data_IF_791048043036
#
_entry.id   IF_791048043036
#
_cell.length_a   1.000
_cell.length_b   1.000
_cell.length_c   1.000
_cell.angle_alpha   90.00
_cell.angle_beta   90.00
_cell.angle_gamma   90.00
#
_symmetry.space_group_name_H-M   'P 1'
#
loop_
_entity.id
_entity.type
_entity.pdbx_description
1 polymer ?
#
# COMPACT_ATOMS: atom_id res chain seq x y z
N UNK A 1 22.03 -35.04 10.43
CA UNK A 1 22.04 -33.53 10.03
C UNK A 1 22.81 -32.56 10.09
N UNK A 2 24.27 -32.93 10.59
CA UNK A 2 24.91 -32.27 11.01
C UNK A 2 26.69 -31.69 10.09
N UNK A 3 26.16 -32.38 9.06
CA UNK A 3 27.48 -32.49 8.19
C UNK A 3 27.67 -31.05 6.91
N UNK A 4 26.59 -30.37 7.45
CA UNK A 4 26.68 -28.88 6.14
C UNK A 4 26.82 -27.63 6.99
N UNK A 5 27.54 -27.83 8.28
CA UNK A 5 27.87 -26.58 9.40
C UNK A 5 29.11 -27.00 9.44
N UNK A 6 29.52 -27.88 9.25
CA UNK A 6 31.72 -28.44 9.74
C UNK A 6 32.24 -27.96 8.56
N UNK A 7 31.52 -27.18 7.15
CA UNK A 7 32.54 -26.92 6.28
C UNK A 7 32.58 -25.60 6.38
N UNK A 8 32.33 -24.67 7.15
CA UNK A 8 32.23 -23.06 7.29
C UNK A 8 33.13 -22.80 8.32
N UNK A 9 33.17 -23.61 9.15
CA UNK A 9 34.15 -23.44 10.37
C UNK A 9 35.82 -23.85 9.47
N UNK A 10 36.11 -24.62 8.32
CA UNK A 10 37.42 -24.57 8.11
C UNK A 10 37.55 -23.55 6.91
N UNK A 11 36.59 -22.88 6.71
CA UNK A 11 36.94 -21.77 5.40
C UNK A 11 38.04 -20.71 5.94
N UNK A 12 38.57 -20.21 5.23
CA UNK A 12 39.01 -18.87 5.61
C UNK A 12 38.42 -17.77 4.88
N UNK A 13 38.80 -16.57 5.96
CA UNK A 13 38.03 -15.28 6.00
C UNK A 13 37.79 -14.86 4.44
N UNK A 14 38.60 -15.09 3.16
CA UNK A 14 38.31 -14.72 2.55
C UNK A 14 37.02 -15.62 1.25
N UNK A 15 37.19 -17.31 1.81
CA UNK A 15 36.25 -18.15 1.52
C UNK A 15 34.91 -17.98 1.33
N UNK A 16 34.77 -17.54 2.93
CA UNK A 16 33.55 -17.36 3.65
C UNK A 16 33.04 -15.89 3.23
N UNK A 17 33.68 -14.71 2.26
CA UNK A 17 33.57 -13.52 1.83
C UNK A 17 32.69 -14.16 0.48
N UNK A 18 33.99 -14.91 -0.59
CA UNK A 18 33.32 -15.55 -1.68
C UNK A 18 31.72 -16.31 -1.51
N UNK A 19 31.51 -17.04 -0.97
CA UNK A 19 30.78 -18.14 -0.34
C UNK A 19 29.52 -17.20 -0.05
N UNK A 20 29.58 -16.27 0.77
CA UNK A 20 28.52 -15.15 0.93
C UNK A 20 28.16 -14.43 -0.11
N UNK A 21 29.06 -13.84 -0.89
CA UNK A 21 28.75 -13.11 -2.22
C UNK A 21 27.65 -14.30 -3.64
N UNK A 22 28.49 -15.56 -3.28
CA UNK A 22 27.66 -16.12 -4.60
C UNK A 22 26.19 -17.05 -4.20
N UNK A 23 25.93 -16.97 -2.81
CA UNK A 23 24.76 -16.82 -1.95
C UNK A 23 23.90 -15.63 -2.50
N UNK A 24 24.01 -14.72 -2.08
CA UNK A 24 23.53 -13.69 -2.46
C UNK A 24 22.97 -13.61 -3.77
N UNK A 25 24.27 -13.96 -4.98
CA UNK A 25 23.63 -13.63 -5.96
C UNK A 25 22.65 -15.37 -6.60
N UNK A 26 23.02 -16.34 -6.20
CA UNK A 26 21.73 -17.34 -6.32
C UNK A 26 20.60 -17.08 -5.35
N UNK A 27 20.58 -16.04 -4.25
CA UNK A 27 19.22 -15.79 -4.01
C UNK A 27 18.28 -14.42 -4.75
N UNK A 28 18.94 -13.19 -5.24
CA UNK A 28 18.77 -12.81 -6.40
C UNK A 28 18.22 -13.36 -7.82
N UNK A 29 19.01 -14.45 -7.93
CA UNK A 29 18.13 -14.92 -8.85
C UNK A 29 17.44 -15.94 -9.14
N UNK A 30 17.06 -16.41 -8.01
CA UNK A 30 15.83 -17.37 -7.65
C UNK A 30 14.66 -16.90 -7.05
N UNK A 31 14.50 -15.20 -6.35
CA UNK A 31 13.84 -14.32 -6.48
C UNK A 31 13.04 -13.86 -7.41
N UNK A 32 13.56 -14.13 -8.69
CA UNK A 32 12.51 -13.31 -10.14
C UNK A 32 12.25 -14.80 -10.19
N UNK A 33 12.38 -15.74 -10.64
CA UNK A 33 11.90 -16.65 -11.13
C UNK A 33 11.11 -17.05 -10.67
N UNK A 34 11.28 -17.43 -8.64
CA UNK A 34 10.11 -17.57 -7.81
C UNK A 34 8.72 -16.36 -7.56
N UNK A 35 9.03 -15.51 -8.37
CA UNK A 35 7.85 -14.25 -8.07
C UNK A 35 7.16 -14.43 -9.32
N UNK A 36 7.70 -14.51 -10.64
CA UNK A 36 7.24 -15.09 -12.01
C UNK A 36 6.80 -16.29 -11.62
N UNK A 37 6.49 -17.15 -11.21
CA UNK A 37 5.58 -18.45 -10.68
C UNK A 37 4.57 -18.86 -9.53
N UNK A 38 4.75 -17.86 -8.77
CA UNK A 38 3.76 -17.42 -7.97
C UNK A 38 2.91 -16.52 -8.28
N UNK A 39 3.37 -15.38 -9.10
CA UNK A 39 2.09 -14.61 -10.02
C UNK A 39 1.53 -15.27 -11.24
N UNK A 40 2.16 -16.02 -11.76
CA UNK A 40 1.18 -16.75 -12.68
C UNK A 40 0.14 -18.06 -11.64
N UNK A 41 1.09 -18.34 -10.61
CA UNK A 41 -0.72 -19.45 -10.04
C UNK A 41 -1.41 -18.52 -9.51
N UNK A 42 -0.83 -17.52 -8.56
CA UNK A 42 -2.02 -16.39 -8.13
C UNK A 42 -3.22 -15.96 -9.51
N UNK A 43 -2.47 -15.85 -10.43
CA UNK A 43 -3.30 -14.91 -11.50
C UNK A 43 -4.14 -16.22 -11.81
N UNK A 44 -3.92 -16.68 -12.47
CA UNK A 44 -4.14 -18.73 -12.94
C UNK A 44 -5.35 -18.95 -12.19
N UNK A 45 -5.12 -18.91 -10.90
CA UNK A 45 -5.74 -19.73 -9.90
C UNK A 45 -5.66 -20.88 -10.05
N UNK A 46 -4.56 -21.64 -10.24
CA UNK A 46 -4.35 -23.02 -10.61
C UNK A 46 -4.05 -23.93 -9.00
N UNK A 47 -3.84 -22.87 -8.42
CA UNK A 47 -3.94 -23.56 -6.69
C UNK A 47 -5.35 -24.40 -6.31
N UNK A 48 -6.63 -23.62 -7.07
CA UNK A 48 -7.76 -24.21 -6.28
C UNK A 48 -8.05 -25.98 -7.34
N UNK A 49 -6.84 -25.98 -8.23
CA UNK A 49 -7.00 -27.33 -8.47
C UNK A 49 -6.59 -28.87 -7.45
N UNK A 50 -5.40 -28.20 -7.15
CA UNK A 50 -4.86 -28.71 -5.38
C UNK A 50 -6.43 -28.78 -4.59
N UNK A 51 -7.23 -27.62 -4.87
CA UNK A 51 -8.44 -28.06 -3.40
C UNK A 51 -8.52 -26.92 -2.79
N UNK A 52 -7.48 -25.90 -2.96
CA UNK A 52 -7.19 -24.97 -1.79
C UNK A 52 -8.17 -23.62 -2.22
N UNK A 53 -8.74 -22.87 -1.04
CA UNK A 53 -9.74 -21.86 -1.87
C UNK A 53 -8.59 -20.62 -1.68
N UNK A 54 -7.98 -20.19 -0.99
CA UNK A 54 -6.54 -19.05 -1.35
C UNK A 54 -5.73 -19.76 -1.96
N UNK A 55 -5.10 -18.33 -2.58
CA UNK A 55 -3.60 -18.15 -2.42
C UNK A 55 -2.31 -18.16 -1.37
N UNK A 56 -2.78 -17.71 -0.55
CA UNK A 56 -2.19 -17.54 0.69
C UNK A 56 -2.12 -19.23 1.82
N UNK A 57 -3.42 -19.69 1.79
CA UNK A 57 -3.78 -21.37 2.36
C UNK A 57 -2.66 -22.31 1.44
N UNK A 58 -2.77 -21.66 0.09
CA UNK A 58 -2.12 -22.64 -0.74
C UNK A 58 -0.56 -22.54 -0.35
N UNK A 59 0.27 -21.23 -0.30
CA UNK A 59 1.40 -21.48 -0.19
C UNK A 59 2.39 -21.40 0.80
N UNK A 60 1.44 -21.08 1.56
CA UNK A 60 1.61 -21.86 3.48
C UNK A 60 1.43 -23.48 3.89
N UNK A 61 0.83 -23.67 2.70
CA UNK A 61 0.80 -25.30 3.12
C UNK A 61 1.56 -26.33 2.30
N UNK A 62 1.55 -25.80 1.37
CA UNK A 62 2.08 -26.73 0.01
C UNK A 62 4.02 -26.24 0.27
N UNK A 63 4.35 -25.30 0.26
CA UNK A 63 5.94 -24.60 0.56
C UNK A 63 6.39 -24.14 2.16
N UNK A 64 5.45 -23.97 2.58
CA UNK A 64 5.88 -22.95 4.39
C UNK A 64 6.41 -21.74 4.29
N UNK A 65 5.95 -21.01 3.14
CA UNK A 65 5.89 -19.92 2.52
C UNK A 65 5.42 -18.59 3.23
N UNK A 66 5.38 -17.93 4.17
CA UNK A 66 3.94 -17.29 3.97
C UNK A 66 3.52 -16.44 3.60
N UNK A 67 2.37 -16.13 3.12
CA UNK A 67 1.42 -15.12 2.12
C UNK A 67 1.65 -14.13 1.90
N UNK A 68 2.43 -13.16 3.16
CA UNK A 68 2.53 -11.96 3.05
C UNK A 68 3.55 -12.18 1.82
N UNK A 69 5.14 -12.71 2.03
CA UNK A 69 6.18 -13.09 1.33
C UNK A 69 5.57 -13.13 0.14
N UNK A 70 4.82 -14.20 -0.17
CA UNK A 70 4.34 -14.68 -1.78
C UNK A 70 3.84 -13.62 -2.72
N UNK A 71 2.82 -13.09 -1.48
CA UNK A 71 2.07 -11.40 -2.26
C UNK A 71 3.17 -10.69 -2.71
N UNK A 72 4.30 -10.32 -1.71
CA UNK A 72 5.36 -9.31 -2.00
C UNK A 72 6.22 -9.55 -3.52
N UNK A 73 6.69 -11.17 -3.50
CA UNK A 73 7.33 -11.63 -4.57
C UNK A 73 6.77 -11.66 -5.82
N UNK A 74 5.68 -12.16 -5.97
CA UNK A 74 4.93 -11.63 -7.01
C UNK A 74 4.73 -10.20 -7.58
N UNK A 75 3.85 -9.63 -6.27
CA UNK A 75 3.76 -8.07 -6.92
C UNK A 75 4.98 -7.20 -7.53
N UNK A 76 6.69 -7.80 -6.98
CA UNK A 76 7.78 -6.75 -7.16
C UNK A 76 7.64 -7.64 -9.49
N UNK A 77 7.72 -8.93 -9.38
CA UNK A 77 7.75 -9.50 -10.41
C UNK A 77 6.63 -8.63 -11.73
N UNK A 78 5.11 -8.07 -11.35
CA UNK A 78 4.52 -8.36 -11.66
C UNK A 78 4.61 -6.46 -12.08
N UNK A 79 4.95 -5.84 -11.13
CA UNK A 79 5.39 -4.40 -11.27
C UNK A 79 6.64 -3.99 -11.91
N UNK A 80 7.64 -4.78 -11.79
CA UNK A 80 8.84 -4.41 -12.42
C UNK A 80 9.23 -5.06 -13.72
N UNK A 81 9.09 -6.11 -14.05
CA UNK A 81 8.82 -7.45 -15.45
C UNK A 81 7.85 -6.89 -16.28
N UNK A 82 6.74 -7.36 -15.81
CA UNK A 82 5.85 -7.41 -16.14
C UNK A 82 5.16 -5.91 -17.20
N UNK A 83 4.72 -5.11 -16.24
CA UNK A 83 4.33 -3.80 -16.47
C UNK A 83 5.44 -2.75 -16.60
N UNK A 84 6.47 -2.66 -16.40
CA UNK A 84 7.64 -1.58 -16.62
C UNK A 84 8.83 -2.48 -18.01
N UNK A 85 8.61 -3.34 -18.06
CA UNK A 85 9.61 -4.25 -18.49
C UNK A 85 11.14 -3.39 -18.32
N UNK A 86 11.33 -3.52 -16.73
CA UNK A 86 12.76 -3.47 -16.32
C UNK A 86 13.61 -4.67 -16.47
N UNK A 87 14.83 -4.86 -16.46
CA UNK A 87 15.60 -5.58 -17.30
C UNK A 87 16.13 -6.98 -16.07
N UNK A 88 16.05 -7.76 -15.87
CA UNK A 88 16.46 -8.67 -15.24
C UNK A 88 17.93 -8.21 -14.26
N UNK A 89 18.48 -8.37 -15.29
CA UNK A 89 20.15 -8.21 -14.62
C UNK A 89 19.49 -6.56 -13.59
N UNK A 90 19.56 -5.14 -14.14
CA UNK A 90 18.73 -4.52 -12.81
C UNK A 90 18.13 -4.46 -12.12
N UNK A 91 17.15 -5.64 -12.20
CA UNK A 91 16.33 -6.30 -10.63
C UNK A 91 17.11 -6.85 -9.92
N UNK A 92 18.27 -7.60 -10.50
CA UNK A 92 19.06 -8.56 -9.68
C UNK A 92 20.16 -7.39 -8.29
N UNK A 93 20.72 -6.47 -9.42
CA UNK A 93 21.25 -5.52 -8.85
C UNK A 93 20.51 -4.44 -7.63
N UNK A 94 19.30 -4.26 -7.93
CA UNK A 94 18.67 -3.51 -6.89
C UNK A 94 18.42 -4.20 -5.98
N UNK A 95 17.89 -5.89 -6.42
CA UNK A 95 17.56 -6.66 -5.07
C UNK A 95 16.57 -6.26 -4.33
N UNK A 96 15.83 -7.71 -3.75
CA UNK A 96 14.60 -7.68 -3.84
C UNK A 96 14.18 -6.50 -2.36
N UNK A 97 14.97 -6.50 -1.66
CA UNK A 97 14.53 -5.84 -0.52
C UNK A 97 14.04 -4.56 -0.91
N UNK A 98 15.09 -3.86 -1.28
CA UNK A 98 15.00 -2.12 -2.32
C UNK A 98 13.65 -2.51 -3.19
N UNK A 99 13.48 -2.76 -3.99
CA UNK A 99 12.13 -3.27 -5.10
C UNK A 99 11.07 -3.26 -4.22
N UNK A 100 10.92 -4.34 -3.01
CA UNK A 100 9.32 -4.26 -2.10
C UNK A 100 9.48 -2.64 -1.61
N UNK A 101 10.61 -2.05 -1.18
CA UNK A 101 10.54 -0.80 -0.33
C UNK A 101 10.15 0.11 -1.04
N UNK A 102 9.95 0.20 -2.61
CA UNK A 102 9.43 1.08 -3.67
C UNK A 102 8.51 0.91 -4.50
N UNK A 103 8.11 0.13 -4.59
CA UNK A 103 6.84 -1.22 -5.10
C UNK A 103 5.70 -0.26 -4.94
N UNK A 104 5.17 -0.04 -3.52
CA UNK A 104 4.20 0.47 -3.75
C UNK A 104 4.09 2.48 -3.97
N UNK A 105 4.99 3.15 -4.15
CA UNK A 105 5.55 4.42 -4.76
C UNK A 105 5.38 4.03 -6.36
N UNK A 106 6.15 3.27 -6.73
CA UNK A 106 6.26 3.00 -8.11
C UNK A 106 4.33 2.71 -8.46
N UNK A 107 3.62 1.86 -7.86
CA UNK A 107 2.17 2.06 -8.40
C UNK A 107 1.39 2.87 -8.51
N UNK A 108 1.47 4.10 -7.16
CA UNK A 108 0.68 5.22 -7.60
C UNK A 108 1.47 6.32 -8.22
N UNK A 109 2.58 6.12 -9.03
CA UNK A 109 3.57 7.02 -10.11
C UNK A 109 3.14 7.05 -11.39
N UNK A 110 3.00 8.22 -11.78
CA UNK A 110 3.29 8.16 -13.35
C UNK A 110 4.32 7.25 -14.04
N UNK A 111 4.15 7.46 -15.13
CA UNK A 111 5.72 6.71 -15.79
C UNK A 111 7.23 7.19 -15.18
N UNK A 112 7.34 8.71 -15.84
CA UNK A 112 8.24 9.40 -15.48
C UNK A 112 9.04 9.51 -14.10
N UNK A 113 8.02 8.96 -13.11
CA UNK A 113 8.40 9.19 -11.49
C UNK A 113 8.63 7.82 -11.20
N UNK A 114 8.17 6.44 -11.97
CA UNK A 114 8.27 5.09 -11.86
C UNK A 114 10.30 4.83 -12.11
N UNK A 115 9.79 5.35 -13.29
CA UNK A 115 12.06 5.22 -13.56
C UNK A 115 12.49 5.96 -12.84
N UNK A 116 12.19 7.04 -11.99
CA UNK A 116 13.23 8.06 -11.26
C UNK A 116 13.34 6.74 -10.11
N UNK A 117 11.94 6.14 -9.93
CA UNK A 117 11.85 5.44 -8.02
C UNK A 117 13.05 4.49 -8.25
N UNK A 118 12.85 4.04 -9.63
CA UNK A 118 13.79 2.74 -10.23
C UNK A 118 15.38 2.31 -10.15
N UNK A 119 15.69 3.86 -10.76
CA UNK A 119 17.01 5.03 -10.74
C UNK A 119 17.33 4.91 -9.32
N UNK A 120 16.67 5.63 -7.75
CA UNK A 120 16.79 5.81 -6.74
C UNK A 120 17.20 4.78 -6.29
N UNK A 121 16.58 3.06 -6.43
CA UNK A 121 17.04 2.08 -5.87
C UNK A 121 18.21 1.81 -6.20
N UNK A 122 18.38 1.40 -8.14
CA UNK A 122 20.07 1.59 -8.02
C UNK A 122 20.92 2.20 -7.57
N UNK A 123 21.10 3.61 -7.26
CA UNK A 123 21.72 4.39 -6.48
C UNK A 123 22.25 4.67 -4.89
N UNK A 124 20.97 4.25 -4.80
CA UNK A 124 21.06 4.80 -3.49
C UNK A 124 21.37 3.35 -2.23
N UNK A 125 22.18 3.37 -1.10
CA UNK A 125 21.94 2.33 -0.24
C UNK A 125 20.98 2.17 0.42
N UNK A 126 20.47 0.80 0.82
CA UNK A 126 19.41 0.61 1.62
C UNK A 126 18.64 1.66 2.58
N UNK A 127 19.58 1.57 3.49
CA UNK A 127 19.43 2.79 4.86
C UNK A 127 18.75 4.45 4.11
N UNK A 128 19.71 4.77 3.20
CA UNK A 128 19.31 5.96 2.69
C UNK A 128 18.23 5.88 1.48
N UNK A 129 17.37 4.92 0.78
CA UNK A 129 16.37 4.57 0.14
C UNK A 129 15.11 4.62 1.50
N UNK A 130 15.73 4.13 2.49
CA UNK A 130 14.71 3.86 3.31
C UNK A 130 14.42 5.46 3.89
N UNK A 131 15.38 6.09 4.42
CA UNK A 131 15.08 6.87 5.06
C UNK A 131 14.17 8.16 4.00
N UNK A 132 15.02 8.34 3.14
CA UNK A 132 14.32 8.89 1.78
C UNK A 132 12.74 9.06 1.48
N UNK A 133 12.18 7.61 1.69
CA UNK A 133 10.68 6.95 1.57
C UNK A 133 10.22 7.65 2.45
N UNK A 134 11.05 7.46 3.92
CA UNK A 134 9.98 8.12 4.99
C UNK A 134 9.88 9.69 5.04
N UNK A 135 11.26 10.39 4.91
CA UNK A 135 10.93 11.78 4.45
C UNK A 135 9.32 12.02 3.38
N UNK A 136 9.33 11.95 2.44
CA UNK A 136 8.39 11.40 1.38
C UNK A 136 6.78 11.40 2.06
N UNK A 137 6.55 10.36 2.70
CA UNK A 137 5.75 9.86 3.25
C UNK A 137 5.50 11.03 4.61
N UNK A 138 6.04 11.28 4.88
CA UNK A 138 6.27 12.66 5.91
C UNK A 138 5.49 13.73 5.50
N UNK A 139 6.12 14.40 4.36
CA UNK A 139 5.67 15.25 3.74
C UNK A 139 4.13 14.90 3.27
N UNK A 140 4.03 13.66 2.33
CA UNK A 140 2.72 13.61 2.09
C UNK A 140 1.41 13.87 3.25
N UNK A 141 1.90 13.13 4.24
CA UNK A 141 1.04 12.90 5.79
C UNK A 141 0.91 14.52 6.21
N UNK A 142 2.24 15.46 6.36
CA UNK A 142 1.56 16.65 6.39
C UNK A 142 0.80 17.52 6.18
N UNK A 143 1.00 17.55 4.55
CA UNK A 143 -0.06 17.93 3.09
C UNK A 143 -1.53 17.60 3.37
N UNK A 144 -1.37 16.37 3.41
CA UNK A 144 -2.42 15.87 4.02
C UNK A 144 -3.76 16.43 4.83
N UNK A 145 -3.28 16.55 6.54
CA UNK A 145 -3.23 17.20 7.78
C UNK A 145 -3.78 18.53 7.23
N UNK A 146 -3.03 19.47 6.58
CA UNK A 146 -3.16 20.58 6.27
C UNK A 146 -4.42 21.08 5.59
N UNK A 147 -4.44 20.12 4.21
CA UNK A 147 -5.82 20.11 3.75
C UNK A 147 -6.97 19.93 4.79
N UNK A 148 -6.82 19.03 5.15
CA UNK A 148 -7.86 18.37 5.98
C UNK A 148 -8.07 19.03 7.22
N UNK A 149 -7.49 20.12 7.74
CA UNK A 149 -7.56 21.06 8.62
C UNK A 149 -8.31 22.48 7.92
N UNK A 150 -7.94 23.04 6.73
CA UNK A 150 -8.24 24.47 5.39
C UNK A 150 -9.84 23.67 5.61
N UNK A 151 -10.07 22.42 5.37
CA UNK A 151 -11.70 22.14 4.84
C UNK A 151 -12.35 21.85 6.08
N UNK A 152 -11.85 21.63 7.02
CA UNK A 152 -12.71 21.89 8.63
C UNK A 152 -13.08 23.40 8.78
N UNK A 153 -11.79 23.97 8.61
CA UNK A 153 -11.71 25.83 8.95
C UNK A 153 -13.21 26.42 7.97
N UNK A 154 -13.46 25.95 6.88
CA UNK A 154 -13.98 26.02 5.55
C UNK A 154 -15.20 25.79 6.14
N UNK A 155 -15.83 24.65 6.62
CA UNK A 155 -17.30 23.37 7.14
C UNK A 155 -17.60 25.09 8.51
N UNK A 156 -16.45 25.17 9.43
CA UNK A 156 -17.55 25.70 10.69
C UNK A 156 -17.11 27.55 10.03
N UNK A 157 -16.41 27.79 9.22
CA UNK A 157 -16.42 29.45 8.58
C UNK A 157 -17.98 29.18 8.05
N UNK A 158 -18.61 28.46 7.39
CA UNK A 158 -19.94 27.99 6.95
C UNK A 158 -21.29 27.95 7.82
N UNK A 159 -20.92 26.63 8.73
CA UNK A 159 -21.91 27.19 9.29
C UNK A 159 -22.15 28.28 10.43
N UNK A 160 -21.22 29.12 11.28
CA UNK A 160 -20.87 29.95 11.41
C UNK A 160 -21.91 31.03 10.88
N UNK A 161 -21.55 31.37 9.44
CA UNK A 161 -22.68 32.04 8.49
C UNK A 161 -23.85 31.90 8.73
N UNK A 162 -24.23 30.48 8.31
CA UNK A 162 -25.84 30.32 8.98
C UNK A 162 -26.66 30.66 10.13
N UNK A 163 -25.82 30.06 11.33
CA UNK A 163 -26.11 30.67 12.48
C UNK A 163 -25.78 32.12 12.77
N UNK A 164 -25.36 33.11 11.91
CA UNK A 164 -25.36 34.00 12.65
C UNK A 164 -26.32 34.64 11.25
N UNK A 165 -26.79 34.03 10.62
CA UNK A 165 -27.87 34.87 9.69
C UNK A 165 -29.13 35.13 10.00
N UNK A 166 -30.27 36.09 10.10
CA UNK A 166 -31.39 36.59 10.07
C UNK A 166 -32.27 34.87 9.65
N UNK A 167 -33.37 34.58 10.45
CA UNK A 167 -34.11 34.04 10.33
C UNK A 167 -34.96 33.79 8.80
N UNK A 168 -34.62 34.92 8.40
CA UNK A 168 -35.48 35.32 6.74
C UNK A 168 -34.29 34.93 5.74
N UNK A 169 -33.15 35.34 5.85
CA UNK A 169 -31.75 34.90 5.06
C UNK A 169 -31.61 33.34 4.89
N UNK A 170 -31.91 32.59 6.46
CA UNK A 170 -32.05 31.46 6.28
C UNK A 170 -32.96 30.60 5.48
N UNK A 171 -34.05 31.29 5.52
CA UNK A 171 -35.37 30.73 4.59
C UNK A 171 -34.79 30.88 3.04
N UNK A 172 -34.75 31.89 3.07
CA UNK A 172 -34.07 31.82 1.48
C UNK A 172 -33.09 31.15 0.98
N UNK A 173 -31.82 31.23 1.95
CA UNK A 173 -30.82 30.26 1.21
C UNK A 173 -31.15 29.07 1.32
N UNK A 174 -32.29 28.33 2.07
CA UNK A 174 -32.90 27.17 2.32
C UNK A 174 -33.48 26.68 0.97
N UNK A 175 -34.58 27.92 0.67
CA UNK A 175 -35.18 27.88 -0.28
C UNK A 175 -34.50 28.09 -1.97
N UNK A 176 -33.40 28.46 -2.03
CA UNK A 176 -32.47 28.23 -3.15
C UNK A 176 -31.79 27.16 -3.01
N UNK A 177 -31.73 26.64 -1.82
CA UNK A 177 -30.85 24.97 -2.34
C UNK A 177 -31.76 23.89 -1.97
N UNK A 178 -33.35 24.44 -2.09
CA UNK A 178 -34.36 23.07 -2.36
C UNK A 178 -35.36 23.32 -3.36
N UNK A 179 -35.14 24.18 -4.42
CA UNK A 179 -36.14 24.70 -5.03
C UNK A 179 -36.86 24.28 -5.68
N UNK A 180 -36.50 22.72 -5.79
CA UNK A 180 -37.13 21.31 -6.74
C UNK A 180 -36.75 20.50 -5.61
N UNK A 181 -36.76 20.89 -4.19
CA UNK A 181 -37.30 19.37 -3.80
C UNK A 181 -38.72 19.64 -2.88
N UNK A 182 -39.22 18.59 -2.54
CA UNK A 182 -40.74 18.54 -1.77
C UNK A 182 -40.61 18.86 -0.52
N UNK A 183 -40.76 19.58 0.51
CA UNK A 183 -40.51 20.13 1.91
C UNK A 183 -40.58 18.80 2.63
N UNK A 184 -41.96 18.34 2.38
CA UNK A 184 -41.99 16.83 3.41
C UNK A 184 -41.00 15.99 3.07
N UNK A 185 -40.96 15.68 1.87
CA UNK A 185 -39.36 14.60 1.75
C UNK A 185 -38.24 15.22 2.60
N UNK A 186 -37.72 16.26 2.38
CA UNK A 186 -36.71 17.16 3.21
C UNK A 186 -36.86 17.23 4.95
N UNK A 187 -37.85 16.93 4.96
CA UNK A 187 -38.39 16.84 6.88
C UNK A 187 -38.15 15.32 6.64
N UNK A 188 -38.65 14.44 6.35
CA UNK A 188 -38.44 13.17 6.35
C UNK A 188 -36.67 12.74 6.59
N UNK A 189 -36.69 12.94 5.18
CA UNK A 189 -34.76 13.01 5.64
C UNK A 189 -34.17 13.44 6.91
N UNK A 190 -34.23 14.55 7.17
CA UNK A 190 -33.81 15.23 8.18
C UNK A 190 -34.25 14.32 9.78
N UNK A 191 -35.74 14.21 10.03
CA UNK A 191 -35.72 13.20 10.57
C UNK A 191 -34.81 11.95 11.08
N UNK A 192 -35.04 11.21 9.70
CA UNK A 192 -34.09 10.21 9.73
C UNK A 192 -32.22 10.01 10.40
N UNK A 193 -32.36 11.26 9.62
CA UNK A 193 -31.05 11.60 10.21
C UNK A 193 -30.69 12.03 11.03
N UNK A 194 -31.68 12.58 12.23
CA UNK A 194 -31.87 12.94 13.55
C UNK A 194 -31.84 11.38 14.16
N UNK A 195 -32.70 11.17 13.92
CA UNK A 195 -32.87 9.54 14.67
C UNK A 195 -31.66 8.66 14.39
N UNK A 196 -31.10 8.64 12.92
CA UNK A 196 -29.28 7.70 13.14
C UNK A 196 -28.51 8.75 13.94
N UNK A 197 -28.29 9.77 14.33
CA UNK A 197 -27.79 10.19 15.17
C UNK A 197 -27.80 10.60 16.64
N UNK A 198 -29.25 10.35 17.10
CA UNK A 198 -29.44 9.70 18.67
C UNK A 198 -28.84 8.07 18.53
N UNK A 199 -29.53 7.07 17.59
CA UNK A 199 -28.97 6.05 17.94
C UNK A 199 -27.69 5.82 18.06
N UNK A 200 -27.05 6.65 17.61
CA UNK A 200 -25.38 6.17 17.70
C UNK A 200 -24.93 7.04 18.60
N UNK A 201 -25.41 7.98 19.36
CA UNK A 201 -24.94 8.70 20.49
C UNK A 201 -25.23 7.95 21.69
N UNK A 202 -26.70 7.37 21.73
CA UNK A 202 -27.05 6.02 22.67
C UNK A 202 -26.50 5.07 23.06
N UNK A 203 -25.79 4.26 21.50
CA UNK A 203 -24.50 3.44 21.38
C UNK A 203 -23.41 3.51 22.27
N UNK A 204 -22.59 4.62 21.95
CA UNK A 204 -21.75 5.22 22.68
C UNK A 204 -21.59 5.20 24.18
N UNK A 205 -22.95 5.92 24.40
CA UNK A 205 -23.34 5.93 26.07
C UNK A 205 -23.97 4.57 26.65
N UNK A 206 -23.68 3.82 26.49
CA UNK A 206 -24.22 2.14 26.71
C UNK A 206 -23.01 1.27 27.09
N UNK A 207 -22.45 1.23 28.14
CA UNK A 207 -21.16 0.85 28.83
C UNK A 207 -20.73 -0.77 28.17
#
# INVERSE_FOLDING_TARGET
MTAKYEHVETMTPEERFSAVAKLKEKLEENFVSLGQLLSEIKRSKIFRMKGYESFKEFVETEYSLSGSLAGKLAAVFDVFIEEMDVDEGTIREIGFDRLQMIQPLVRKADWTQRDEWVQKAEELPTKDLREHIREIKKEEKEKDMDLKKVFIDQYLERITAILNCSRTDLNYKLALYFQDADPEDIKKVVRERQRSFENELNKEKSP
#
